data_IF_071887207387
#
_entry.id   IF_071887207387
#
_cell.length_a   1.000
_cell.length_b   1.000
_cell.length_c   1.000
_cell.angle_alpha   90.00
_cell.angle_beta   90.00
_cell.angle_gamma   90.00
#
_symmetry.space_group_name_H-M   'P 1'
#
loop_
_entity.id
_entity.type
_entity.pdbx_description
1 polymer ?
#
# COMPACT_ATOMS: atom_id res chain seq x y z
N UNK A 1 32.32 35.40 -5.71
CA UNK A 1 31.34 33.80 -5.86
C UNK A 1 29.65 34.20 -6.15
N UNK A 2 28.82 33.86 -7.00
CA UNK A 2 27.45 34.19 -7.39
C UNK A 2 26.94 32.94 -6.85
N UNK A 3 27.19 32.42 -5.27
CA UNK A 3 26.47 31.35 -5.17
C UNK A 3 25.15 31.16 -4.81
N UNK A 4 23.87 30.06 -5.10
CA UNK A 4 23.00 29.72 -4.88
C UNK A 4 22.48 30.05 -3.90
N UNK A 5 21.05 29.24 -3.27
CA UNK A 5 21.09 29.24 -1.63
C UNK A 5 21.41 27.50 -1.64
N UNK A 6 21.32 26.76 -2.56
CA UNK A 6 21.18 25.41 -2.82
C UNK A 6 22.65 24.89 -2.17
N UNK A 7 24.06 25.58 -2.93
CA UNK A 7 25.20 25.75 -3.00
C UNK A 7 25.63 26.28 -1.49
N UNK A 8 25.28 27.34 -1.16
CA UNK A 8 25.02 27.73 0.76
C UNK A 8 25.03 26.75 1.36
N UNK A 9 23.92 26.12 1.38
CA UNK A 9 23.51 24.70 2.14
C UNK A 9 24.34 23.68 1.74
N UNK A 10 24.93 23.35 0.78
CA UNK A 10 26.25 22.14 0.42
C UNK A 10 27.04 22.85 1.14
N UNK A 11 28.15 24.25 1.20
CA UNK A 11 28.83 24.52 2.18
C UNK A 11 28.26 24.47 3.68
N UNK A 12 27.54 24.77 4.13
CA UNK A 12 27.08 24.56 5.60
C UNK A 12 27.25 22.52 6.17
N UNK A 13 26.27 21.90 4.71
CA UNK A 13 26.37 20.96 5.06
C UNK A 13 27.90 20.25 4.94
N UNK A 14 29.44 20.43 4.23
CA UNK A 14 30.19 20.60 4.06
C UNK A 14 31.45 20.90 5.52
N UNK A 15 30.72 22.18 6.74
CA UNK A 15 31.03 22.30 7.31
C UNK A 15 31.19 21.89 8.55
N UNK A 16 30.02 21.07 8.46
CA UNK A 16 29.49 20.30 9.63
C UNK A 16 30.51 19.00 9.57
N UNK A 17 30.25 18.37 8.24
CA UNK A 17 31.27 17.15 8.25
C UNK A 17 32.56 16.80 8.64
N UNK A 18 33.04 18.37 8.38
CA UNK A 18 34.71 18.77 8.39
C UNK A 18 34.60 18.98 10.01
N UNK A 19 33.62 19.42 10.68
CA UNK A 19 33.83 19.03 12.05
C UNK A 19 33.91 17.77 12.81
N UNK A 20 32.56 17.19 12.07
CA UNK A 20 32.66 15.60 12.42
C UNK A 20 34.08 14.87 12.38
N UNK A 21 34.67 14.37 11.30
CA UNK A 21 35.76 14.77 11.07
C UNK A 21 37.10 14.48 11.72
N UNK A 22 37.12 16.27 12.00
CA UNK A 22 37.50 16.27 13.14
C UNK A 22 37.96 16.17 14.71
N UNK A 23 36.57 15.63 14.88
CA UNK A 23 36.15 15.63 16.16
C UNK A 23 36.88 13.71 16.18
N UNK A 24 36.03 13.29 15.29
CA UNK A 24 36.78 11.35 15.11
C UNK A 24 38.01 11.43 15.42
N UNK A 25 38.96 12.21 13.97
CA UNK A 25 40.04 12.27 14.58
C UNK A 25 40.57 12.88 15.83
N UNK A 26 40.32 13.10 16.92
CA UNK A 26 40.46 12.98 18.18
C UNK A 26 39.89 12.05 18.76
N UNK A 27 39.41 10.76 18.50
CA UNK A 27 38.75 9.64 19.08
C UNK A 27 37.85 9.65 19.94
N UNK A 28 36.81 11.13 19.34
CA UNK A 28 35.46 10.63 19.87
C UNK A 28 34.29 10.05 19.32
N UNK A 29 33.55 9.45 19.92
CA UNK A 29 32.48 9.09 18.83
C UNK A 29 31.41 9.91 18.83
N UNK A 30 31.06 9.49 17.44
CA UNK A 30 30.01 10.57 16.64
C UNK A 30 28.68 10.28 17.32
N UNK A 31 27.41 11.66 17.30
CA UNK A 31 26.49 11.44 17.67
C UNK A 31 25.80 11.94 15.83
N UNK A 32 24.62 11.92 16.33
CA UNK A 32 22.90 12.02 15.12
C UNK A 32 23.78 12.80 14.07
N UNK A 33 23.57 14.27 14.25
CA UNK A 33 24.08 14.95 13.47
C UNK A 33 25.11 14.99 12.84
N UNK A 34 26.29 14.47 13.43
CA UNK A 34 27.95 13.72 13.31
C UNK A 34 27.72 13.15 11.80
N UNK A 35 27.25 11.89 12.14
CA UNK A 35 27.38 11.09 11.73
C UNK A 35 26.56 11.27 10.05
N UNK A 36 25.34 11.71 10.16
CA UNK A 36 24.67 11.94 9.20
C UNK A 36 25.12 13.30 8.52
N UNK A 37 25.89 14.18 9.01
CA UNK A 37 26.72 15.37 7.96
C UNK A 37 28.12 14.25 7.28
N UNK A 38 29.23 13.96 7.81
CA UNK A 38 30.29 12.73 7.13
C UNK A 38 29.60 12.02 6.41
N UNK A 39 28.03 11.30 6.47
CA UNK A 39 28.05 10.40 5.49
C UNK A 39 27.42 11.38 4.06
N UNK A 40 26.54 12.31 4.10
CA UNK A 40 25.89 13.04 3.17
C UNK A 40 26.96 13.66 2.13
N UNK A 41 27.91 14.20 3.23
CA UNK A 41 29.39 14.90 2.51
C UNK A 41 30.29 13.92 1.59
N UNK A 42 30.06 12.78 2.74
CA UNK A 42 31.24 11.81 1.28
C UNK A 42 30.58 11.59 0.05
N UNK A 43 29.00 11.93 0.22
CA UNK A 43 28.35 11.26 -1.07
C UNK A 43 28.44 12.61 -2.01
N UNK A 44 28.60 13.75 -1.67
CA UNK A 44 28.68 14.94 -2.66
C UNK A 44 30.21 14.88 -3.01
N UNK A 45 31.05 14.50 -2.16
CA UNK A 45 32.74 14.18 -2.74
C UNK A 45 32.95 12.94 -3.56
N UNK A 46 32.52 12.56 -3.25
CA UNK A 46 32.65 11.43 -4.59
C UNK A 46 31.70 11.30 -6.19
N UNK A 47 30.82 12.49 -5.72
CA UNK A 47 29.98 12.83 -6.81
C UNK A 47 30.46 13.81 -7.33
N UNK A 48 31.27 14.47 -6.68
CA UNK A 48 32.19 15.41 -7.40
C UNK A 48 33.72 14.89 -7.54
N UNK A 49 34.10 13.94 -7.38
CA UNK A 49 35.12 13.42 -7.97
C UNK A 49 34.80 12.60 -9.16
N UNK A 50 33.51 12.36 -9.55
CA UNK A 50 33.23 11.93 -10.83
C UNK A 50 32.15 10.40 -10.91
N UNK A 51 32.49 9.78 -9.61
CA UNK A 51 31.75 8.29 -9.09
C UNK A 51 30.52 8.39 -9.57
N UNK A 52 30.19 7.10 -10.25
CA UNK A 52 28.71 6.85 -10.08
C UNK A 52 27.78 6.85 -8.87
N UNK A 53 26.76 7.21 -9.28
CA UNK A 53 25.53 7.20 -7.86
C UNK A 53 25.87 5.91 -6.88
N UNK A 54 25.59 4.27 -7.62
CA UNK A 54 26.08 3.48 -6.91
C UNK A 54 27.24 3.28 -5.68
N UNK A 55 27.87 3.73 -6.51
CA UNK A 55 29.34 3.57 -6.21
C UNK A 55 29.81 4.87 -5.13
N UNK A 56 29.23 5.82 -5.02
CA UNK A 56 29.16 7.20 -4.20
C UNK A 56 28.15 7.00 -2.87
N UNK A 57 27.06 5.61 -3.14
CA UNK A 57 26.23 5.34 -1.92
C UNK A 57 26.97 4.22 -0.76
N UNK A 58 27.65 3.29 -2.16
CA UNK A 58 28.55 2.29 -1.31
C UNK A 58 29.49 2.92 -0.88
N UNK A 59 30.48 4.10 -1.07
CA UNK A 59 31.63 4.68 -0.21
C UNK A 59 30.66 5.35 1.09
N UNK A 60 29.99 5.76 0.79
CA UNK A 60 29.22 6.18 2.09
C UNK A 60 28.41 5.44 2.99
N UNK A 61 28.26 4.16 2.76
CA UNK A 61 27.81 3.13 3.81
C UNK A 61 29.39 2.67 4.39
N UNK A 62 30.44 2.88 4.24
CA UNK A 62 31.83 2.29 4.70
C UNK A 62 32.49 3.32 5.04
N UNK A 63 32.11 4.38 5.20
CA UNK A 63 33.14 5.33 5.44
C UNK A 63 32.54 5.28 7.40
N UNK A 64 32.00 4.94 7.84
CA UNK A 64 31.45 4.94 9.23
C UNK A 64 31.21 3.44 10.02
N UNK A 65 31.95 2.81 10.65
CA UNK A 65 31.55 1.25 11.18
C UNK A 65 30.50 2.44 13.05
N UNK A 66 30.59 0.80 13.28
CA UNK A 66 30.10 0.94 14.83
C UNK A 66 30.95 1.36 15.64
N UNK A 67 31.93 1.34 15.49
CA UNK A 67 33.03 1.91 16.66
C UNK A 67 33.40 3.20 16.72
N UNK A 68 32.71 4.29 15.66
CA UNK A 68 32.64 5.31 14.96
C UNK A 68 31.78 5.95 15.78
N UNK A 69 30.75 5.37 16.34
CA UNK A 69 29.17 6.03 16.55
C UNK A 69 29.16 5.98 18.09
N UNK A 70 28.28 6.84 19.13
CA UNK A 70 27.85 6.58 20.04
C UNK A 70 26.81 5.29 19.89
N UNK A 71 26.79 4.70 21.01
CA UNK A 71 25.60 3.43 21.02
C UNK A 71 23.78 4.53 20.58
N UNK A 72 23.52 3.93 20.20
CA UNK A 72 22.18 4.59 19.54
C UNK A 72 21.64 5.06 18.29
N UNK A 73 22.96 5.29 17.68
CA UNK A 73 23.36 6.41 16.68
C UNK A 73 22.81 5.11 15.30
N UNK A 74 22.77 3.89 15.45
CA UNK A 74 22.88 3.23 14.24
C UNK A 74 21.20 2.59 14.60
N UNK A 75 20.62 3.04 15.08
CA UNK A 75 18.77 2.61 15.53
C UNK A 75 18.29 4.09 14.78
N UNK A 76 18.89 5.35 14.93
CA UNK A 76 18.15 6.62 15.03
C UNK A 76 18.65 6.84 12.88
N UNK A 77 20.08 6.94 12.75
CA UNK A 77 20.30 7.09 11.70
C UNK A 77 20.01 6.10 10.40
N UNK A 78 18.98 5.55 10.17
CA UNK A 78 18.90 4.55 9.41
C UNK A 78 18.94 4.61 8.12
N UNK A 79 18.81 5.44 7.06
CA UNK A 79 18.91 6.35 5.73
C UNK A 79 19.63 7.99 6.10
N UNK A 80 20.22 8.09 5.11
CA UNK A 80 20.54 9.29 4.58
C UNK A 80 20.26 10.33 3.50
N UNK A 81 19.63 10.81 3.60
CA UNK A 81 18.93 11.42 1.70
C UNK A 81 20.27 12.73 1.63
N UNK A 82 20.57 12.59 0.54
CA UNK A 82 21.51 14.16 0.06
C UNK A 82 21.70 14.21 -1.70
N UNK A 83 21.30 14.80 -2.35
CA UNK A 83 21.19 15.74 -3.35
C UNK A 83 22.77 16.30 -3.57
N UNK A 84 23.06 15.15 -4.63
CA UNK A 84 24.39 15.62 -5.05
C UNK A 84 24.89 16.07 -6.64
N UNK A 85 25.25 16.42 -6.91
CA UNK A 85 25.65 16.68 -8.46
C UNK A 85 26.74 15.94 -9.29
N UNK A 86 26.45 15.23 -9.67
CA UNK A 86 26.99 13.95 -10.47
C UNK A 86 27.23 14.99 -12.09
N UNK A 87 27.85 14.25 -12.73
CA UNK A 87 28.44 14.09 -14.16
C UNK A 87 27.27 14.80 -15.31
N UNK A 88 26.19 14.10 -14.72
CA UNK A 88 24.95 13.50 -15.66
C UNK A 88 23.84 15.17 -14.94
N UNK A 89 24.51 15.38 -13.96
CA UNK A 89 23.80 16.60 -13.16
C UNK A 89 23.03 15.62 -11.54
N UNK A 90 21.94 16.56 -11.56
CA UNK A 90 21.49 16.27 -9.90
C UNK A 90 20.62 14.94 -9.74
N UNK A 91 21.43 14.01 -8.27
CA UNK A 91 20.48 13.32 -8.53
C UNK A 91 20.37 12.94 -7.01
N UNK A 92 19.32 12.28 -6.01
CA UNK A 92 19.07 12.43 -5.06
C UNK A 92 19.70 10.30 -4.62
N UNK A 93 20.49 10.56 -3.87
CA UNK A 93 21.38 9.79 -3.28
C UNK A 93 20.40 9.21 -1.94
N UNK A 94 20.21 7.83 -2.19
CA UNK A 94 19.48 7.42 -0.53
C UNK A 94 20.64 6.44 0.35
N UNK A 95 21.04 6.39 1.00
CA UNK A 95 22.22 5.59 1.52
C UNK A 95 20.97 5.06 2.88
N UNK A 96 20.85 4.24 2.69
CA UNK A 96 19.97 2.91 3.63
C UNK A 96 20.99 1.94 4.76
N UNK A 97 21.11 2.36 5.57
CA UNK A 97 21.96 1.82 6.88
C UNK A 97 23.21 2.59 6.48
N UNK A 98 23.62 3.51 6.89
CA UNK A 98 24.69 3.83 6.87
C UNK A 98 26.21 3.56 7.75
N UNK A 99 25.33 2.97 8.38
CA UNK A 99 26.67 2.82 9.74
C UNK A 99 26.92 1.40 9.78
N UNK A 100 27.58 0.76 8.73
CA UNK A 100 27.96 -0.85 8.22
C UNK A 100 28.30 -1.59 9.49
N UNK A 101 27.72 -2.89 10.02
CA UNK A 101 27.90 -3.30 10.57
C UNK A 101 27.27 -3.09 12.32
N UNK A 102 26.41 -2.21 12.51
CA UNK A 102 26.35 -2.10 13.89
C UNK A 102 24.93 -2.93 14.01
N UNK A 103 25.15 -3.37 14.90
CA UNK A 103 24.20 -3.89 15.41
C UNK A 103 23.11 -2.91 16.12
N UNK A 104 21.32 -3.21 15.91
CA UNK A 104 20.81 -2.52 16.79
C UNK A 104 20.88 -2.53 18.28
N UNK A 105 20.16 -1.93 18.75
CA UNK A 105 20.07 -2.07 20.36
C UNK A 105 19.11 -2.61 20.74
N UNK A 106 18.17 -3.14 19.97
CA UNK A 106 16.84 -3.81 20.27
C UNK A 106 15.96 -3.01 21.04
N UNK A 107 15.03 -3.63 22.22
CA UNK A 107 14.51 -2.64 23.03
C UNK A 107 15.15 -1.63 23.89
N UNK A 108 16.53 -1.52 23.90
CA UNK A 108 16.97 -0.43 24.35
C UNK A 108 17.85 0.62 23.24
N UNK A 109 17.00 0.90 22.29
CA UNK A 109 17.28 1.38 21.33
C UNK A 109 16.42 2.88 21.52
N UNK A 110 16.97 4.03 21.47
CA UNK A 110 16.03 5.49 20.94
C UNK A 110 14.90 5.21 20.56
N UNK A 111 13.84 5.52 21.09
CA UNK A 111 12.44 5.21 20.66
C UNK A 111 12.09 3.90 20.59
N UNK A 112 12.16 2.62 20.91
CA UNK A 112 11.61 1.22 20.54
C UNK A 112 10.45 1.34 20.81
N UNK A 113 9.96 0.40 20.40
CA UNK A 113 8.42 0.68 20.64
C UNK A 113 8.10 -1.10 21.22
N UNK A 114 7.50 -1.39 22.16
CA UNK A 114 7.93 -2.79 23.02
C UNK A 114 6.04 -3.30 22.86
N UNK A 115 5.56 -4.17 21.58
CA UNK A 115 4.40 -4.71 21.57
C UNK A 115 3.54 -5.14 22.58
N UNK A 116 2.63 -4.84 23.36
CA UNK A 116 1.56 -5.55 23.20
C UNK A 116 1.37 -6.68 22.87
N UNK A 117 0.46 -7.34 23.50
CA UNK A 117 0.09 -8.94 22.96
C UNK A 117 -0.94 -8.53 21.57
N UNK A 118 -1.16 -7.41 20.96
CA UNK A 118 -1.71 -7.31 19.59
C UNK A 118 -3.71 -7.19 19.61
N UNK A 119 -4.35 -6.70 18.91
CA UNK A 119 -5.93 -7.20 18.77
C UNK A 119 -5.89 -8.29 18.26
N UNK A 120 -7.01 -9.16 18.22
CA UNK A 120 -7.53 -10.08 17.21
C UNK A 120 -7.89 -9.39 15.79
N UNK A 121 -7.04 -10.26 15.04
CA UNK A 121 -7.21 -9.95 13.35
C UNK A 121 -8.69 -11.02 13.14
N UNK A 122 -9.14 -10.38 12.29
CA UNK A 122 -10.46 -10.92 11.51
C UNK A 122 -10.32 -12.63 10.26
N UNK A 123 -11.14 -13.67 10.77
CA UNK A 123 -10.45 -14.45 10.06
C UNK A 123 -11.25 -14.23 8.48
N UNK A 124 -11.06 -14.67 7.43
CA UNK A 124 -11.67 -14.97 6.28
C UNK A 124 -12.92 -15.68 6.73
N UNK A 125 -14.36 -15.36 6.15
CA UNK A 125 -15.38 -16.00 6.11
C UNK A 125 -15.66 -16.64 4.66
N UNK A 126 -14.81 -16.56 3.75
CA UNK A 126 -15.35 -16.74 2.30
C UNK A 126 -13.86 -16.45 1.84
N UNK A 127 -13.46 -17.94 1.24
CA UNK A 127 -11.92 -17.88 0.08
C UNK A 127 -12.74 -17.89 -1.05
N UNK A 128 -12.32 -17.20 -2.11
CA UNK A 128 -12.66 -16.81 -3.70
C UNK A 128 -10.95 -17.19 -4.29
N UNK A 129 -11.46 -18.41 -5.16
CA UNK A 129 -10.02 -18.01 -6.42
C UNK A 129 -9.83 -17.09 -7.43
N UNK A 130 -9.20 -16.28 -7.67
CA UNK A 130 -9.42 -14.72 -8.48
C UNK A 130 -8.55 -15.86 -9.62
N UNK A 131 -8.65 -15.13 -11.23
CA UNK A 131 -8.14 -14.98 -12.25
C UNK A 131 -8.09 -13.79 -12.64
N UNK A 132 -6.73 -12.94 -12.89
CA UNK A 132 -6.48 -12.08 -13.68
C UNK A 132 -5.96 -12.37 -15.23
N UNK A 133 -7.37 -11.96 -16.00
CA UNK A 133 -7.70 -12.06 -17.28
C UNK A 133 -6.32 -11.24 -18.61
N UNK A 134 -6.12 -10.05 -17.81
CA UNK A 134 -5.70 -8.73 -18.43
C UNK A 134 -3.94 -9.06 -18.38
N UNK A 135 -3.34 -9.07 -19.40
CA UNK A 135 -1.89 -8.83 -19.78
C UNK A 135 -1.24 -7.64 -18.74
N UNK A 136 -1.69 -6.96 -17.74
CA UNK A 136 -1.31 -5.95 -17.21
C UNK A 136 -1.80 -6.18 -15.52
N UNK A 137 -0.59 -6.17 -14.58
CA UNK A 137 -0.62 -6.23 -13.36
C UNK A 137 -2.17 -5.18 -12.80
N UNK A 138 -2.83 -6.09 -11.62
CA UNK A 138 -4.43 -5.66 -11.36
C UNK A 138 -3.97 -6.12 -9.43
N UNK A 139 -3.95 -4.47 -8.96
CA UNK A 139 -3.71 -5.00 -7.65
C UNK A 139 -5.55 -3.98 -6.32
N UNK A 140 -5.87 -4.55 -5.50
CA UNK A 140 -6.88 -4.56 -4.64
C UNK A 140 -6.93 -4.17 -3.31
N UNK A 141 -7.40 -2.93 -3.13
CA UNK A 141 -6.98 -2.67 -1.51
C UNK A 141 -8.01 -3.40 -0.65
N UNK A 142 -7.52 -3.24 0.47
CA UNK A 142 -8.17 -4.24 1.66
C UNK A 142 -9.50 -3.48 2.37
N UNK A 143 -10.00 -2.42 1.37
CA UNK A 143 -11.23 -1.76 1.94
C UNK A 143 -12.32 -1.88 0.45
N UNK A 144 -11.44 -2.31 -0.48
CA UNK A 144 -12.27 -2.40 -1.94
C UNK A 144 -13.16 -2.71 -1.62
N UNK A 145 -14.51 -2.76 -2.36
CA UNK A 145 -15.82 -3.17 -2.28
C UNK A 145 -15.30 -4.53 -3.39
N UNK A 146 -15.50 -5.78 -2.96
CA UNK A 146 -14.52 -6.71 -3.94
C UNK A 146 -15.38 -7.01 -5.03
N UNK A 147 -16.87 -7.12 -4.87
CA UNK A 147 -17.14 -7.21 -6.03
C UNK A 147 -17.41 -6.09 -7.13
N UNK A 148 -17.09 -4.92 -6.76
CA UNK A 148 -16.68 -4.09 -7.88
C UNK A 148 -15.55 -4.02 -8.40
N UNK A 149 -14.59 -4.92 -8.09
CA UNK A 149 -12.84 -5.38 -8.59
C UNK A 149 -12.86 -5.25 -10.08
N UNK A 150 -11.62 -5.30 -10.76
CA UNK A 150 -11.25 -4.81 -12.25
C UNK A 150 -12.47 -5.54 -13.12
N UNK A 151 -12.92 -5.81 -13.92
CA UNK A 151 -13.46 -6.80 -14.93
C UNK A 151 -12.88 -7.25 -15.21
N UNK A 152 -11.54 -7.20 -15.63
CA UNK A 152 -10.77 -8.41 -15.93
C UNK A 152 -10.39 -9.52 -14.97
N UNK A 153 -10.72 -9.22 -13.69
CA UNK A 153 -10.49 -10.40 -12.27
C UNK A 153 -11.78 -11.32 -12.59
N UNK A 154 -11.75 -12.58 -12.98
CA UNK A 154 -12.57 -13.21 -12.78
C UNK A 154 -12.32 -14.30 -11.72
N UNK A 155 -13.83 -14.11 -11.29
CA UNK A 155 -14.05 -14.53 -9.89
C UNK A 155 -15.75 -14.69 -9.72
N UNK A 156 -16.24 -15.44 -8.66
CA UNK A 156 -17.73 -15.52 -8.34
C UNK A 156 -18.09 -14.02 -8.01
N UNK A 157 -18.86 -13.31 -8.18
CA UNK A 157 -19.04 -11.63 -8.37
C UNK A 157 -20.54 -11.79 -7.24
N UNK A 158 -21.15 -12.63 -7.07
CA UNK A 158 -22.30 -13.14 -6.76
C UNK A 158 -22.05 -13.27 -5.14
N UNK A 159 -21.04 -13.99 -4.63
CA UNK A 159 -20.33 -14.62 -3.68
C UNK A 159 -19.60 -13.41 -3.04
N UNK A 160 -18.31 -12.59 -4.39
CA UNK A 160 -18.17 -11.10 -3.56
C UNK A 160 -18.89 -10.08 -2.95
N UNK A 161 -20.19 -9.96 -3.12
CA UNK A 161 -21.18 -9.08 -3.05
C UNK A 161 -21.10 -8.58 -1.83
N UNK A 162 -20.68 -7.09 -0.94
CA UNK A 162 -20.54 -6.79 0.33
C UNK A 162 -19.43 -7.57 1.51
N UNK A 163 -18.54 -7.91 0.01
CA UNK A 163 -17.18 -8.39 0.66
C UNK A 163 -16.20 -7.44 0.57
N UNK A 164 -14.85 -7.58 1.03
CA UNK A 164 -13.33 -6.74 0.67
C UNK A 164 -12.62 -7.79 0.93
N UNK A 165 -11.56 -7.43 0.65
CA UNK A 165 -10.13 -8.31 1.34
C UNK A 165 -10.03 -8.74 2.68
N UNK A 166 -9.83 -9.58 3.42
CA UNK A 166 -9.48 -10.13 4.63
C UNK A 166 -8.03 -10.02 4.86
N UNK A 167 -7.33 -8.69 4.51
CA UNK A 167 -5.69 -8.39 4.93
C UNK A 167 -5.70 -6.90 5.76
N UNK A 168 -4.82 -6.92 5.92
CA UNK A 168 -4.49 -5.51 6.92
C UNK A 168 -5.08 -4.55 6.29
N UNK A 169 -5.43 -3.38 7.47
CA UNK A 169 -5.89 -1.94 6.76
C UNK A 169 -4.71 -1.35 6.15
N UNK A 170 -4.83 -0.69 5.09
CA UNK A 170 -4.20 -0.10 3.76
C UNK A 170 -2.84 -1.31 2.92
N UNK A 171 -3.22 -2.43 3.49
CA UNK A 171 -2.67 -3.41 2.42
C UNK A 171 -3.22 -3.68 1.01
N UNK A 172 -2.66 -4.28 0.32
CA UNK A 172 -3.30 -4.78 -1.10
C UNK A 172 -2.96 -6.29 -1.38
N UNK A 173 -3.66 -6.89 -2.40
CA UNK A 173 -3.44 -8.06 -2.86
C UNK A 173 -2.91 -8.24 -4.29
N UNK A 174 -2.15 -8.12 -5.17
CA UNK A 174 -1.67 -7.49 -6.18
C UNK A 174 -1.59 -9.25 -6.86
N UNK A 175 -2.54 -9.01 -8.08
CA UNK A 175 -2.36 -10.36 -9.50
C UNK A 175 -1.29 -9.49 -10.59
N UNK A 176 -0.49 -10.71 -10.83
CA UNK A 176 0.19 -10.52 -11.74
C UNK A 176 -0.50 -10.73 -13.31
N UNK A 177 -0.25 -10.47 -14.58
CA UNK A 177 -0.83 -10.68 -15.80
C UNK A 177 -0.94 -12.48 -15.90
N UNK A 178 -2.29 -12.93 -15.98
CA UNK A 178 -2.57 -14.13 -16.26
C UNK A 178 -2.20 -15.03 -15.63
N UNK A 179 -2.34 -14.41 -13.98
CA UNK A 179 -2.02 -14.83 -12.55
C UNK A 179 -3.20 -15.76 -12.26
N UNK A 180 -3.30 -16.50 -11.64
CA UNK A 180 -4.25 -17.10 -10.51
C UNK A 180 -3.79 -16.76 -9.01
N UNK A 181 -5.07 -16.52 -8.19
CA UNK A 181 -4.54 -16.70 -6.65
C UNK A 181 -5.73 -17.19 -5.58
N UNK A 182 -5.73 -17.27 -4.59
CA UNK A 182 -6.86 -17.57 -3.82
C UNK A 182 -7.00 -16.17 -3.03
N UNK A 183 -8.32 -15.41 -2.34
CA UNK A 183 -8.22 -14.54 -1.61
C UNK A 183 -9.02 -15.07 -0.37
N UNK A 184 -8.68 -14.68 0.66
CA UNK A 184 -10.00 -14.37 1.68
C UNK A 184 -10.66 -13.40 2.06
N UNK A 185 -12.02 -13.39 1.74
CA UNK A 185 -12.62 -11.99 1.90
C UNK A 185 -13.57 -11.95 3.53
N UNK A 186 -13.57 -10.70 3.70
CA UNK A 186 -14.71 -10.51 5.41
C UNK A 186 -15.90 -9.60 4.48
N UNK A 187 -17.11 -9.68 5.63
CA UNK A 187 -17.88 -8.83 4.85
C UNK A 187 -17.46 -7.11 5.25
N UNK A 188 -18.05 -6.05 4.74
CA UNK A 188 -18.28 -4.87 4.76
C UNK A 188 -18.69 -4.94 6.39
N UNK A 189 -18.29 -3.89 7.14
CA UNK A 189 -18.88 -3.77 8.36
C UNK A 189 -19.73 -2.45 8.79
N UNK A 190 -19.71 -2.21 9.94
CA UNK A 190 -20.78 -0.89 10.08
C UNK A 190 -21.92 -0.98 9.47
N UNK A 191 -22.71 0.55 8.64
CA UNK A 191 -23.87 0.89 8.03
C UNK A 191 -24.03 0.14 6.69
N UNK A 192 -23.06 -0.36 6.36
CA UNK A 192 -22.64 -1.47 4.68
C UNK A 192 -23.66 -0.72 3.86
N UNK A 193 -22.72 0.52 3.38
CA UNK A 193 -23.41 1.20 2.63
C UNK A 193 -22.14 0.87 1.63
N UNK A 194 -22.41 1.16 -0.07
CA UNK A 194 -21.13 1.10 -0.93
C UNK A 194 -21.14 2.39 -1.68
N UNK A 195 -20.13 3.16 -1.56
CA UNK A 195 -21.12 4.57 -2.45
C UNK A 195 -19.07 4.72 -3.45
N UNK A 196 -19.86 5.31 -4.35
CA UNK A 196 -18.15 5.05 -5.83
C UNK A 196 -17.76 3.88 -6.02
N UNK A 197 -16.48 3.41 -5.70
CA UNK A 197 -16.40 2.50 -6.11
C UNK A 197 -16.16 2.26 -8.04
N UNK A 198 -16.78 1.60 -8.60
CA UNK A 198 -17.17 1.69 -10.04
C UNK A 198 -18.81 2.01 -10.38
N UNK A 199 -19.63 2.41 -9.30
CA UNK A 199 -21.15 2.70 -9.40
C UNK A 199 -21.78 1.50 -9.64
N UNK A 200 -21.70 0.28 -8.97
CA UNK A 200 -21.85 -0.64 -9.28
C UNK A 200 -23.15 -0.66 -8.45
N UNK A 201 -23.20 -0.36 -7.42
CA UNK A 201 -23.97 -0.40 -6.05
C UNK A 201 -25.14 1.22 -5.79
N UNK A 202 -23.72 2.39 -5.54
CA UNK A 202 -23.76 3.41 -5.20
C UNK A 202 -24.89 3.39 -4.30
N UNK A 203 -25.11 2.52 -2.86
CA UNK A 203 -25.89 2.84 -2.07
C UNK A 203 -25.81 1.55 -0.92
N UNK A 204 -26.65 1.17 -0.38
CA UNK A 204 -27.10 0.63 0.98
C UNK A 204 -26.86 -1.11 0.50
N UNK A 205 -25.83 -1.68 0.57
CA UNK A 205 -25.64 -3.06 0.04
C UNK A 205 -26.89 -3.94 0.55
N UNK A 206 -27.59 -4.04 1.72
CA UNK A 206 -28.71 -4.55 2.06
C UNK A 206 -30.20 -4.14 1.40
N UNK A 207 -29.96 -3.35 0.42
CA UNK A 207 -31.39 -2.96 0.73
C UNK A 207 -32.28 -3.81 -0.66
N UNK A 208 -33.69 -3.78 -0.48
CA UNK A 208 -34.29 -5.15 -1.71
C UNK A 208 -33.77 -5.15 -2.92
N UNK A 209 -33.76 -5.99 -3.22
CA UNK A 209 -32.78 -6.20 -5.08
C UNK A 209 -31.51 -5.50 -5.39
N UNK A 210 -31.31 -4.79 -4.15
CA UNK A 210 -29.94 -4.24 -4.73
C UNK A 210 -28.82 -4.91 -5.45
N UNK A 211 -28.51 -6.02 -4.70
CA UNK A 211 -27.59 -7.19 -5.05
C UNK A 211 -27.97 -7.82 -6.80
N UNK A 212 -29.10 -8.27 -6.96
CA UNK A 212 -29.49 -8.62 -8.08
C UNK A 212 -29.58 -7.08 -9.21
N UNK A 213 -29.67 -5.89 -9.24
CA UNK A 213 -29.78 -5.11 -9.87
C UNK A 213 -27.79 -4.78 -10.04
N UNK A 214 -27.31 -4.78 -9.01
CA UNK A 214 -25.81 -4.40 -9.29
C UNK A 214 -25.07 -5.69 -9.97
N UNK A 215 -25.65 -7.10 -10.07
CA UNK A 215 -25.25 -8.18 -10.56
C UNK A 215 -25.48 -7.57 -12.24
N UNK A 216 -26.69 -7.24 -12.49
CA UNK A 216 -27.39 -7.04 -13.95
C UNK A 216 -26.51 -5.97 -14.37
N UNK A 217 -26.08 -4.68 -13.34
CA UNK A 217 -25.03 -3.50 -13.86
C UNK A 217 -23.78 -4.14 -14.35
N UNK A 218 -23.64 -5.08 -13.20
CA UNK A 218 -21.85 -5.66 -13.89
C UNK A 218 -21.93 -6.42 -14.88
N UNK A 219 -22.48 -7.37 -14.90
CA UNK A 219 -22.50 -8.05 -16.62
C UNK A 219 -22.96 -7.20 -17.61
N UNK A 220 -23.79 -5.76 -17.85
CA UNK A 220 -23.94 -5.07 -18.54
C UNK A 220 -22.71 -4.59 -18.78
N UNK A 221 -21.99 -3.89 -18.04
CA UNK A 221 -20.25 -3.76 -17.87
C UNK A 221 -19.41 -4.15 -18.53
N UNK A 222 -19.34 -5.53 -19.04
CA UNK A 222 -18.75 -6.80 -19.06
C UNK A 222 -17.61 -7.04 -18.16
N UNK A 223 -18.20 -7.16 -16.68
CA UNK A 223 -17.34 -7.54 -15.63
C UNK A 223 -17.58 -9.45 -15.94
N UNK A 224 -16.36 -10.18 -15.69
CA UNK A 224 -16.46 -11.46 -15.37
C UNK A 224 -17.13 -11.93 -14.41
N UNK A 225 -16.95 -13.38 -14.17
CA UNK A 225 -17.89 -13.89 -13.02
C UNK A 225 -18.98 -13.47 -12.66
N UNK A 226 -19.65 -12.94 -13.43
CA UNK A 226 -21.61 -12.75 -12.91
C UNK A 226 -22.30 -13.48 -12.95
N UNK A 227 -21.86 -14.65 -13.19
CA UNK A 227 -22.75 -15.68 -13.59
C UNK A 227 -24.12 -15.84 -15.13
N UNK A 228 -24.18 -16.69 -15.85
CA UNK A 228 -24.60 -16.21 -17.41
C UNK A 228 -26.00 -15.93 -17.16
N UNK A 229 -26.48 -15.01 -17.54
CA UNK A 229 -28.01 -14.44 -17.18
C UNK A 229 -28.64 -15.41 -17.72
N UNK A 230 -30.02 -16.06 -17.51
CA UNK A 230 -30.65 -17.37 -18.00
C UNK A 230 -31.13 -16.88 -19.36
N UNK A 231 -30.23 -17.91 -20.33
CA UNK A 231 -30.69 -18.41 -21.42
C UNK A 231 -32.21 -18.67 -21.98
N UNK A 232 -32.98 -18.39 -23.05
CA UNK A 232 -34.20 -17.87 -23.60
C UNK A 232 -34.80 -19.02 -23.33
N UNK A 233 -34.64 -20.37 -22.80
CA UNK A 233 -35.18 -21.81 -22.75
C UNK A 233 -35.65 -21.93 -21.53
N UNK A 234 -36.31 -21.01 -20.38
CA UNK A 234 -36.72 -21.85 -18.99
C UNK A 234 -38.65 -21.48 -19.60
N UNK A 235 -39.23 -23.05 -19.53
CA UNK A 235 -40.86 -22.36 -20.08
C UNK A 235 -41.13 -21.26 -19.00
N UNK A 236 -42.15 -20.54 -19.61
CA UNK A 236 -43.24 -19.81 -18.62
C UNK A 236 -44.22 -20.13 -17.75
N UNK A 237 -43.36 -20.09 -16.13
CA UNK A 237 -44.54 -20.49 -15.44
C UNK A 237 -45.47 -19.76 -15.56
N UNK A 238 -46.53 -19.36 -16.48
CA UNK A 238 -47.66 -18.91 -16.07
C UNK A 238 -48.70 -19.30 -15.01
N UNK A 239 -48.51 -18.43 -13.99
CA UNK A 239 -49.27 -18.86 -12.41
C UNK A 239 -50.38 -17.58 -12.36
N UNK A 240 -51.02 -17.02 -13.64
CA UNK A 240 -51.98 -16.23 -12.60
C UNK A 240 -52.53 -16.04 -11.21
N UNK A 241 -52.47 -15.56 -10.52
CA UNK A 241 -53.28 -15.51 -9.25
C UNK A 241 -54.75 -15.27 -9.62
N UNK A 242 -55.57 -16.22 -9.37
CA UNK A 242 -57.23 -15.98 -9.49
C UNK A 242 -57.42 -15.18 -8.43
N UNK A 243 -57.68 -13.87 -8.52
CA UNK A 243 -58.69 -13.12 -7.49
C UNK A 243 -59.81 -13.24 -7.71
N UNK A 244 -60.08 -14.37 -6.54
CA UNK A 244 -61.45 -14.34 -6.15
C UNK A 244 -62.08 -13.45 -4.91
N UNK A 245 -62.60 -12.36 -5.40
CA UNK A 245 -63.35 -11.42 -4.26
C UNK A 245 -64.75 -11.53 -3.83
N UNK A 246 -65.05 -11.63 -2.91
CA UNK A 246 -66.19 -12.03 -2.56
C UNK A 246 -67.03 -10.67 -2.64
N UNK A 247 -68.12 -10.93 -2.97
CA UNK A 247 -69.67 -10.12 -3.64
C UNK A 247 -70.06 -9.46 -2.47
N UNK A 248 -70.21 -7.79 -1.40
CA UNK A 248 -70.97 -7.46 -0.24
C UNK A 248 -72.42 -7.84 -1.07
N UNK A 249 -72.80 -8.81 -0.21
CA UNK A 249 -74.45 -8.88 0.24
C UNK A 249 -75.00 -7.60 0.72
N UNK A 250 -76.00 -7.28 -0.43
CA UNK A 250 -77.01 -6.33 -0.06
C UNK A 250 -78.24 -6.83 1.14
N UNK A 251 -78.37 -5.56 2.55
CA UNK A 251 -79.22 -6.00 3.12
C UNK A 251 -79.88 -4.55 3.39
N UNK A 252 -81.14 -4.08 3.72
CA UNK A 252 -81.87 -3.37 3.36
C UNK A 252 -82.05 -1.88 4.58
N UNK A 253 -82.18 -1.19 4.63
CA UNK A 253 -83.48 -0.14 5.04
C UNK A 253 -83.36 1.68 4.48
#
# INVERSE_FOLDING_TARGET
>A
MRLTPTERDRLLLRGAAELARARRARGLKLNVPEATALVADTVCEAARDGKRLAEAIEEARSVLGPDDVLPGVADVVTEVHVEAVFDDGSRLAVVSSPIRGAAGLGDDAPGAVVPGPGAPQPEPVLHLRVRNTAPVPVSVTSHFHFFEANPRLDFDRAAAYGMRLCVPAGSSVRFDPHGEGEVGLVPIGGARIAIGFAGLVDGPLDAPGAKAQALARAAACGYLGTGEPPGPDAPATDETPGADLPRPEGNPA
#
